data_IF_230894331937
#
_entry.id   IF_230894331937
#
_cell.length_a   1.000
_cell.length_b   1.000
_cell.length_c   1.000
_cell.angle_alpha   90.00
_cell.angle_beta   90.00
_cell.angle_gamma   90.00
#
_symmetry.space_group_name_H-M   'P 1'
#
loop_
_entity.id
_entity.type
_entity.pdbx_description
1 polymer ?
#
# COMPACT_ATOMS: atom_id res chain seq x y z
N UNK A 1 14.94 -14.74 11.37
CA UNK A 1 14.15 -15.10 11.47
C UNK A 1 13.43 -16.25 11.03
N UNK A 2 12.90 -17.66 11.31
CA UNK A 2 12.46 -18.70 9.95
C UNK A 2 11.33 -18.68 9.66
N UNK A 3 9.91 -17.97 10.94
CA UNK A 3 8.38 -17.65 10.31
C UNK A 3 8.22 -16.44 10.62
N UNK A 4 7.16 -15.90 9.72
CA UNK A 4 6.33 -14.97 10.93
C UNK A 4 5.46 -15.16 12.10
N UNK A 5 5.68 -14.03 12.67
CA UNK A 5 5.10 -13.79 14.07
C UNK A 5 3.99 -12.72 13.86
N UNK A 6 2.91 -13.09 15.13
CA UNK A 6 2.54 -11.80 15.81
C UNK A 6 0.79 -12.38 15.23
N UNK A 7 0.05 -11.30 15.25
CA UNK A 7 -1.43 -11.69 14.69
C UNK A 7 -1.88 -12.18 13.77
N UNK A 8 -1.43 -13.37 13.22
CA UNK A 8 -1.75 -14.14 11.52
C UNK A 8 -3.07 -14.45 11.60
N UNK A 9 -3.65 -15.06 12.29
CA UNK A 9 -5.05 -15.91 12.78
C UNK A 9 -6.05 -14.48 12.22
N UNK A 10 -5.78 -13.19 12.74
CA UNK A 10 -6.74 -11.99 12.28
C UNK A 10 -6.25 -11.37 10.22
N UNK A 11 -5.33 -11.92 9.65
CA UNK A 11 -4.89 -11.72 8.47
C UNK A 11 -6.16 -11.96 7.55
N UNK A 12 -7.26 -13.02 7.76
CA UNK A 12 -7.73 -13.79 6.45
C UNK A 12 -9.28 -13.10 6.94
N UNK A 13 -9.74 -12.76 8.45
CA UNK A 13 -11.09 -12.60 8.87
C UNK A 13 -11.22 -11.23 8.29
N UNK A 14 -12.32 -10.62 7.89
CA UNK A 14 -13.18 -9.61 7.55
C UNK A 14 -14.57 -9.20 8.42
N UNK A 15 -14.71 -10.33 9.50
CA UNK A 15 -15.90 -10.17 10.38
C UNK A 15 -15.67 -9.48 11.86
N UNK A 16 -14.42 -8.96 12.63
CA UNK A 16 -14.31 -7.93 13.64
C UNK A 16 -15.01 -7.18 14.06
N UNK A 17 -15.59 -6.15 12.91
CA UNK A 17 -16.22 -5.34 12.54
C UNK A 17 -17.41 -4.64 12.13
N UNK A 18 -18.72 -5.20 12.43
CA UNK A 18 -19.81 -4.74 11.70
C UNK A 18 -19.75 -3.92 10.77
N UNK A 19 -20.29 -4.54 9.61
CA UNK A 19 -20.20 -3.54 7.97
C UNK A 19 -21.46 -2.32 8.47
N UNK A 20 -20.64 -1.62 7.74
CA UNK A 20 -21.50 0.09 7.59
C UNK A 20 -21.45 0.10 5.97
N UNK A 21 -23.00 -0.34 5.76
CA UNK A 21 -23.15 0.16 4.23
C UNK A 21 -22.94 1.44 3.75
N UNK A 22 -22.20 1.30 2.68
CA UNK A 22 -21.85 2.53 1.93
C UNK A 22 -20.10 3.07 1.99
N UNK A 23 -19.77 2.96 3.60
CA UNK A 23 -18.69 3.01 3.89
C UNK A 23 -17.83 1.99 4.34
N UNK A 24 -17.89 0.72 4.52
CA UNK A 24 -16.87 -0.24 5.00
C UNK A 24 -16.57 -0.57 3.94
N UNK A 25 -14.70 -0.53 3.69
CA UNK A 25 -13.82 -1.01 2.56
C UNK A 25 -12.99 -1.37 2.96
N UNK A 26 -12.44 -2.94 2.38
CA UNK A 26 -11.89 -3.85 2.89
C UNK A 26 -10.91 -4.35 2.02
N UNK A 27 -9.83 -4.21 2.36
CA UNK A 27 -9.04 -4.96 1.04
C UNK A 27 -7.34 -5.28 1.93
N UNK A 28 -6.90 -6.04 0.89
CA UNK A 28 -5.63 -6.52 1.09
C UNK A 28 -4.74 -5.99 0.35
N UNK A 29 -3.48 -5.27 0.85
CA UNK A 29 -2.36 -5.10 -0.29
C UNK A 29 -1.19 -5.68 -0.12
N UNK A 30 -0.04 -6.07 -1.37
CA UNK A 30 1.09 -5.91 -1.25
C UNK A 30 1.91 -4.87 -2.16
N UNK A 31 3.02 -4.59 -1.95
CA UNK A 31 3.81 -3.40 -2.41
C UNK A 31 5.42 -3.97 -2.67
N UNK A 32 5.82 -4.46 -3.57
CA UNK A 32 6.59 -5.56 -4.04
C UNK A 32 7.94 -4.39 -4.26
N UNK A 33 8.85 -4.16 -3.90
CA UNK A 33 9.75 -3.38 -3.73
C UNK A 33 11.60 -4.04 -4.55
N UNK A 34 11.90 -4.00 -6.04
CA UNK A 34 12.84 -4.47 -6.32
C UNK A 34 13.89 -3.60 -6.86
N UNK A 35 15.34 -3.66 -6.82
CA UNK A 35 16.06 -3.40 -8.00
C UNK A 35 16.02 -3.08 -9.25
N UNK A 36 16.08 -1.85 -9.69
CA UNK A 36 15.76 -1.54 -10.90
C UNK A 36 17.50 -1.47 -11.52
N UNK A 37 18.23 -1.92 -12.56
CA UNK A 37 19.12 -2.45 -13.46
C UNK A 37 19.66 -1.61 -13.89
N UNK A 38 18.77 -0.93 -14.53
CA UNK A 38 19.07 0.17 -16.20
C UNK A 38 18.91 1.58 -14.83
N UNK A 39 18.34 1.43 -13.99
CA UNK A 39 18.07 3.29 -13.23
C UNK A 39 18.18 2.69 -12.07
N UNK A 40 20.08 2.27 -11.10
CA UNK A 40 20.20 2.26 -9.66
C UNK A 40 19.80 2.89 -8.82
N UNK A 41 18.91 4.07 -8.84
CA UNK A 41 19.03 5.18 -8.25
C UNK A 41 17.18 5.24 -7.61
N UNK A 42 16.61 4.66 -8.38
CA UNK A 42 14.91 3.74 -8.69
C UNK A 42 14.89 2.33 -8.48
N UNK A 43 13.81 1.89 -8.27
CA UNK A 43 13.27 0.88 -8.08
C UNK A 43 11.74 0.39 -8.89
N UNK A 44 12.37 -0.36 -9.74
CA UNK A 44 11.00 -1.51 -9.88
C UNK A 44 9.90 -1.59 -8.45
N UNK A 45 8.49 -1.23 -9.11
CA UNK A 45 7.42 -1.85 -8.16
C UNK A 45 6.28 -2.61 -8.67
N UNK A 46 5.77 -3.35 -8.11
CA UNK A 46 4.81 -3.74 -8.09
C UNK A 46 3.41 -3.62 -6.87
N UNK A 47 2.38 -3.51 -6.94
CA UNK A 47 1.24 -3.39 -6.34
C UNK A 47 0.07 -4.31 -6.80
N UNK A 48 -0.59 -5.02 -5.64
CA UNK A 48 -1.51 -5.51 -5.79
C UNK A 48 -2.17 -5.73 -4.52
N UNK A 49 -3.43 -5.35 -5.12
CA UNK A 49 -4.58 -5.38 -4.23
C UNK A 49 -5.73 -6.27 -3.65
N UNK A 50 -6.67 -7.31 -2.97
CA UNK A 50 -7.55 -7.49 -3.09
C UNK A 50 -8.66 -6.59 -2.55
N UNK A 51 -9.84 -6.51 -3.02
CA UNK A 51 -10.63 -5.00 -2.36
C UNK A 51 -12.28 -5.73 -2.28
N UNK A 52 -13.06 -5.46 -1.44
CA UNK A 52 -14.43 -5.64 -1.26
C UNK A 52 -15.01 -4.20 -0.55
N UNK A 53 -15.75 -3.71 -0.74
CA UNK A 53 -16.59 -2.89 -0.28
C UNK A 53 -17.99 -2.89 -0.28
N UNK A 54 -18.87 -2.87 0.74
CA UNK A 54 -20.23 -2.94 1.18
C UNK A 54 -20.96 -1.65 0.52
N UNK A 55 -21.03 -1.67 -0.87
CA UNK A 55 -21.99 -0.69 -1.33
C UNK A 55 -22.76 -0.81 -2.82
N UNK A 56 -23.55 -0.43 -3.02
CA UNK A 56 -24.47 -0.76 -4.39
C UNK A 56 -23.94 -0.45 -5.41
N UNK A 57 -22.99 0.87 -5.81
CA UNK A 57 -22.36 0.91 -6.77
C UNK A 57 -21.59 2.00 -6.17
N UNK A 58 -20.55 2.05 -7.49
CA UNK A 58 -18.79 2.93 -6.98
C UNK A 58 -18.46 2.35 -8.21
N UNK A 59 -17.47 3.32 -9.09
CA UNK A 59 -16.97 3.65 -10.11
C UNK A 59 -15.44 3.51 -9.63
N UNK A 60 -14.62 2.51 -10.21
CA UNK A 60 -13.49 2.74 -9.79
C UNK A 60 -12.38 2.69 -11.15
N UNK A 61 -11.66 3.82 -11.47
CA UNK A 61 -10.99 4.35 -12.59
C UNK A 61 -11.94 3.97 -13.55
N UNK A 62 -13.29 4.50 -14.33
CA UNK A 62 -14.01 4.48 -15.09
C UNK A 62 -15.09 3.00 -15.12
N UNK A 63 -14.67 2.01 -14.32
CA UNK A 63 -15.08 0.64 -14.35
C UNK A 63 -16.89 0.74 -13.50
N UNK A 64 -17.35 0.66 -13.81
CA UNK A 64 -18.69 0.59 -12.79
C UNK A 64 -18.94 -0.67 -11.91
N UNK A 65 -18.51 -0.16 -10.60
CA UNK A 65 -18.70 -1.68 -9.62
C UNK A 65 -19.96 -1.89 -9.06
N UNK A 66 -20.51 -3.10 -8.79
CA UNK A 66 -21.05 -3.08 -7.46
C UNK A 66 -20.55 -3.63 -6.53
N UNK A 67 -20.05 -2.86 -5.47
CA UNK A 67 -19.88 -3.85 -4.15
C UNK A 67 -20.84 -4.56 -3.40
N UNK A 68 -20.08 -5.59 -2.37
CA UNK A 68 -20.98 -6.78 -1.92
C UNK A 68 -20.58 -6.83 -0.56
N UNK A 69 -21.94 -6.89 0.49
CA UNK A 69 -21.26 -7.24 1.80
C UNK A 69 -20.79 -8.81 1.77
N UNK A 70 -19.70 -8.81 2.26
CA UNK A 70 -19.43 -10.12 2.56
C UNK A 70 -20.08 -11.42 3.30
N UNK A 71 -20.29 -12.60 2.70
CA UNK A 71 -21.11 -13.27 3.52
C UNK A 71 -20.09 -14.59 4.40
N UNK A 72 -20.22 -14.83 5.56
CA UNK A 72 -19.57 -15.85 6.38
C UNK A 72 -20.19 -17.20 6.70
N UNK A 73 -19.43 -17.93 6.17
CA UNK A 73 -20.37 -19.56 6.42
C UNK A 73 -19.83 -20.27 7.38
N UNK A 74 -20.79 -20.78 7.86
CA UNK A 74 -20.34 -22.05 9.19
C UNK A 74 -18.65 -22.10 9.55
N UNK A 75 -17.95 -22.27 8.54
CA UNK A 75 -16.38 -22.39 9.05
C UNK A 75 -15.96 -20.99 9.91
N UNK A 76 -16.36 -19.96 9.56
CA UNK A 76 -15.86 -18.76 9.62
C UNK A 76 -15.41 -18.14 8.09
N UNK A 77 -15.00 -18.72 6.63
CA UNK A 77 -14.92 -18.60 5.55
C UNK A 77 -15.39 -17.39 4.90
N UNK A 78 -14.75 -16.41 4.35
CA UNK A 78 -15.60 -15.28 3.95
C UNK A 78 -15.78 -15.61 2.40
N UNK A 79 -16.96 -15.25 1.73
CA UNK A 79 -17.03 -14.92 0.14
C UNK A 79 -17.32 -13.46 0.29
N UNK A 80 -16.71 -12.96 -1.05
CA UNK A 80 -17.11 -11.49 -0.75
C UNK A 80 -17.17 -11.37 -2.73
N UNK A 81 -17.86 -10.33 -3.42
CA UNK A 81 -17.75 -9.45 -4.19
C UNK A 81 -17.05 -8.50 -4.63
N UNK A 82 -15.94 -8.86 -5.39
CA UNK A 82 -14.65 -7.62 -5.29
C UNK A 82 -13.82 -7.04 -6.14
N UNK A 83 -13.05 -6.82 -6.13
CA UNK A 83 -12.04 -6.21 -7.28
C UNK A 83 -10.35 -6.78 -6.88
N UNK A 84 -9.52 -7.43 -8.07
CA UNK A 84 -8.46 -7.57 -7.93
C UNK A 84 -7.64 -5.89 -8.86
N UNK A 85 -6.89 -5.27 -7.85
CA UNK A 85 -6.00 -4.21 -8.80
C UNK A 85 -5.24 -4.32 -8.82
N UNK A 86 -4.26 -3.75 -9.51
CA UNK A 86 -2.61 -4.40 -9.85
C UNK A 86 -1.90 -3.02 -10.59
N UNK A 87 -0.77 -2.52 -10.16
CA UNK A 87 0.12 -1.67 -11.04
C UNK A 87 1.44 -2.01 -11.12
N UNK A 88 2.14 -2.17 -12.42
CA UNK A 88 3.53 -2.40 -11.82
C UNK A 88 4.31 -0.87 -13.23
N UNK A 89 5.73 -0.79 -12.37
CA UNK A 89 6.37 0.04 -12.61
C UNK A 89 7.99 -0.68 -13.00
N UNK A 90 7.93 -0.60 -14.32
CA UNK A 90 9.60 -1.42 -14.83
C UNK A 90 10.96 -0.58 -14.45
N UNK A 91 10.89 0.46 -14.00
CA UNK A 91 11.56 1.65 -13.95
C UNK A 91 11.98 3.01 -14.85
N UNK A 92 11.03 2.28 -15.41
CA UNK A 92 10.75 3.76 -16.51
C UNK A 92 9.50 4.03 -17.09
N UNK A 93 8.65 2.49 -17.15
CA UNK A 93 7.27 3.01 -17.69
C UNK A 93 5.81 2.49 -16.29
N UNK A 94 5.14 3.46 -16.01
CA UNK A 94 3.93 2.75 -15.39
C UNK A 94 2.72 2.13 -15.82
N UNK A 95 2.66 0.79 -15.80
CA UNK A 95 1.26 -0.17 -15.88
C UNK A 95 0.22 0.28 -15.12
N UNK A 96 -0.17 1.25 -15.25
CA UNK A 96 -1.73 1.12 -14.85
C UNK A 96 -2.92 1.51 -15.78
N UNK A 97 -3.91 0.47 -15.28
CA UNK A 97 -4.15 -0.57 -14.52
C UNK A 97 -3.52 -1.93 -14.94
N UNK A 98 -2.33 -2.44 -14.56
CA UNK A 98 -2.03 -3.42 -14.97
C UNK A 98 -2.78 -4.74 -14.98
N UNK A 99 -3.58 -4.95 -13.83
CA UNK A 99 -4.71 -5.59 -13.91
C UNK A 99 -5.72 -4.84 -13.10
N UNK A 100 -7.56 -4.77 -13.09
CA UNK A 100 -8.71 -4.16 -12.92
C UNK A 100 -10.09 -4.90 -13.46
N UNK A 101 -9.77 -6.11 -12.28
CA UNK A 101 -10.58 -7.05 -12.74
C UNK A 101 -12.07 -7.33 -11.52
N UNK A 102 -13.13 -7.55 -11.81
CA UNK A 102 -13.96 -7.27 -10.69
C UNK A 102 -14.41 -9.49 -10.67
N UNK A 103 -14.43 -9.48 -9.85
CA UNK A 103 -14.46 -11.21 -9.55
C UNK A 103 -15.22 -11.30 -7.69
N UNK A 104 -15.39 -12.78 -7.65
CA UNK A 104 -15.80 -13.18 -6.28
C UNK A 104 -14.41 -13.63 -5.78
N UNK A 105 -14.10 -13.31 -4.40
CA UNK A 105 -13.05 -14.38 -3.79
C UNK A 105 -13.84 -14.60 -2.85
N UNK A 106 -13.04 -15.82 -2.15
CA UNK A 106 -12.44 -16.39 -1.00
C UNK A 106 -11.63 -15.97 0.14
N UNK A 107 -11.72 -15.67 1.15
CA UNK A 107 -11.06 -15.85 2.39
C UNK A 107 -10.92 -16.43 2.99
N UNK A 108 -9.91 -17.48 3.37
CA UNK A 108 -9.99 -18.64 4.01
C UNK A 108 -9.03 -18.61 5.28
N UNK A 109 -8.83 -19.02 6.40
CA UNK A 109 -7.92 -19.18 6.89
C UNK A 109 -7.43 -20.73 7.64
N UNK A 110 -6.89 -21.23 8.35
CA UNK A 110 -6.38 -22.53 8.56
C UNK A 110 -7.45 -23.45 9.02
N UNK A 111 -8.54 -22.68 10.04
CA UNK A 111 -9.75 -23.18 10.23
C UNK A 111 -10.95 -24.07 9.92
N UNK A 112 -10.83 -23.68 8.67
CA UNK A 112 -11.69 -23.84 7.19
C UNK A 112 -11.37 -25.13 6.72
N UNK A 113 -12.41 -25.98 6.68
CA UNK A 113 -12.53 -27.76 5.71
C UNK A 113 -11.12 -27.58 4.25
N UNK A 114 -11.52 -26.66 3.85
CA UNK A 114 -10.83 -26.33 2.40
C UNK A 114 -9.50 -26.17 2.57
N UNK A 115 -8.64 -25.49 3.74
CA UNK A 115 -7.31 -25.04 3.70
C UNK A 115 -6.78 -26.72 3.60
N UNK A 116 -5.66 -26.81 3.11
CA UNK A 116 -4.91 -28.00 2.73
C UNK A 116 -3.74 -28.71 3.98
N UNK A 117 -4.61 -27.76 5.42
CA UNK A 117 -3.49 -27.94 6.27
C UNK A 117 -4.03 -27.81 7.88
N UNK A 118 -4.30 -28.46 8.76
CA UNK A 118 -4.70 -27.95 10.11
C UNK A 118 -3.77 -26.39 10.89
N UNK A 119 -2.49 -26.80 9.69
CA UNK A 119 -1.71 -26.15 10.93
C UNK A 119 -1.78 -24.49 10.81
N UNK A 120 -0.84 -23.40 10.56
CA UNK A 120 -1.43 -21.50 10.69
C UNK A 120 -1.93 -21.25 9.16
N UNK A 121 -1.53 -20.19 8.54
CA UNK A 121 -2.25 -20.10 7.28
C UNK A 121 -3.46 -19.43 6.97
N UNK A 122 -3.25 -18.91 5.69
CA UNK A 122 -4.87 -18.87 4.91
C UNK A 122 -4.69 -18.17 3.46
N UNK A 123 -5.52 -18.15 2.91
CA UNK A 123 -5.42 -17.17 1.35
C UNK A 123 -6.72 -15.96 1.50
N UNK A 124 -5.96 -15.30 0.25
CA UNK A 124 -7.51 -14.89 -0.68
C UNK A 124 -7.44 -15.12 -1.55
N UNK A 125 -8.18 -16.15 -2.08
CA UNK A 125 -8.69 -16.57 -3.56
C UNK A 125 -9.35 -16.33 -4.87
N UNK A 126 -8.92 -14.93 -5.62
CA UNK A 126 -9.95 -14.75 -6.71
C UNK A 126 -10.40 -16.06 -7.58
N UNK A 127 -11.78 -16.19 -7.71
CA UNK A 127 -12.45 -17.19 -8.32
C UNK A 127 -12.57 -16.73 -10.22
N UNK A 128 -11.08 -17.01 -10.20
CA UNK A 128 -11.47 -16.45 -12.21
C UNK A 128 -10.55 -17.98 -12.29
N UNK A 129 -10.06 -17.80 -13.73
CA UNK A 129 -9.51 -18.65 -14.45
C UNK A 129 -8.45 -18.63 -14.38
N UNK A 130 -7.39 -17.22 -13.85
CA UNK A 130 -5.80 -16.97 -13.86
C UNK A 130 -6.03 -17.03 -11.94
N UNK A 131 -4.78 -17.16 -11.92
CA UNK A 131 -4.41 -17.39 -10.30
C UNK A 131 -4.01 -16.46 -10.07
N UNK A 132 -4.80 -15.67 -9.55
CA UNK A 132 -4.50 -13.92 -9.01
C UNK A 132 -4.11 -13.99 -7.26
N UNK A 133 -4.03 -15.10 -6.53
CA UNK A 133 -4.03 -15.44 -5.08
C UNK A 133 -2.82 -14.80 -4.33
N UNK A 134 -3.30 -14.80 -3.46
CA UNK A 134 -2.09 -14.55 -2.30
C UNK A 134 -2.53 -15.37 -1.06
N UNK A 135 -1.20 -15.85 -0.06
CA UNK A 135 -1.54 -16.65 1.21
C UNK A 135 -0.78 -16.86 1.87
N UNK A 136 -0.72 -17.30 3.05
CA UNK A 136 0.44 -17.81 4.02
C UNK A 136 0.42 -19.49 4.21
N UNK A 137 2.07 -19.61 3.60
CA UNK A 137 2.51 -21.08 4.14
C UNK A 137 1.85 -21.07 5.62
N UNK A 138 1.74 -22.98 5.71
CA UNK A 138 1.04 -23.81 6.47
C UNK A 138 2.15 -23.45 8.09
N UNK A 139 3.48 -23.20 7.52
CA UNK A 139 4.52 -22.98 8.72
C UNK A 139 4.51 -22.01 8.72
N UNK A 140 3.58 -20.88 8.61
CA UNK A 140 4.38 -19.19 8.44
C UNK A 140 5.59 -19.08 8.05
N UNK A 141 6.56 -20.25 7.11
CA UNK A 141 7.74 -19.57 6.44
C UNK A 141 7.92 -18.65 5.40
N UNK A 142 6.47 -18.70 4.59
CA UNK A 142 6.50 -17.34 3.71
C UNK A 142 5.18 -17.20 2.92
N UNK A 143 4.99 -16.00 2.75
CA UNK A 143 3.57 -15.37 2.13
C UNK A 143 3.79 -16.22 0.28
N UNK A 144 3.30 -16.57 -0.41
CA UNK A 144 2.91 -16.34 -1.87
C UNK A 144 2.29 -15.33 -2.40
N UNK A 145 2.35 -14.79 -3.81
CA UNK A 145 1.90 -13.99 -4.39
C UNK A 145 1.76 -14.01 -5.74
N UNK A 146 0.42 -14.57 -6.61
CA UNK A 146 0.64 -14.76 -8.01
C UNK A 146 -0.51 -13.76 -8.60
N UNK A 147 0.07 -13.12 -9.57
CA UNK A 147 -0.68 -12.09 -10.68
C UNK A 147 -0.24 -12.35 -12.12
N UNK A 148 -1.26 -12.42 -12.58
CA UNK A 148 -1.30 -12.01 -14.37
C UNK A 148 -1.54 -11.02 -15.03
N UNK A 149 -1.21 -10.15 -15.67
CA UNK A 149 -1.38 -9.06 -16.92
C UNK A 149 -2.48 -9.40 -17.40
N UNK A 150 -3.36 -8.41 -17.39
CA UNK A 150 -4.45 -7.96 -18.42
C UNK A 150 -3.34 -7.90 -19.85
N UNK A 151 -3.84 -8.95 -21.25
CA UNK A 151 -3.49 -9.24 -22.41
C UNK A 151 -2.74 -7.63 -23.30
N UNK A 152 -3.60 -6.57 -23.16
CA UNK A 152 -3.23 -5.39 -23.44
C UNK A 152 -2.05 -4.85 -22.85
N UNK A 153 -2.01 -5.25 -21.68
CA UNK A 153 -0.55 -4.29 -21.03
C UNK A 153 0.79 -5.60 -21.44
N UNK A 154 0.72 -6.97 -21.38
CA UNK A 154 1.78 -7.28 -21.82
C UNK A 154 2.17 -7.21 -23.17
N UNK A 155 0.87 -6.89 -24.33
CA UNK A 155 1.34 -6.53 -25.45
C UNK A 155 2.52 -5.01 -25.80
N UNK A 156 2.24 -4.66 -24.63
CA UNK A 156 2.29 -3.16 -24.57
C UNK A 156 4.13 -3.50 -23.61
N UNK A 157 4.34 -4.31 -23.49
CA UNK A 157 5.61 -4.73 -23.12
C UNK A 157 5.60 -5.27 -20.99
N UNK A 158 4.72 -5.30 -20.32
CA UNK A 158 4.39 -5.06 -19.20
C UNK A 158 4.88 -6.92 -19.00
N UNK A 159 5.66 -7.91 -18.16
CA UNK A 159 5.12 -9.28 -17.55
C UNK A 159 4.15 -9.81 -18.31
N UNK A 160 3.63 -10.82 -18.06
CA UNK A 160 2.60 -11.59 -18.23
C UNK A 160 2.19 -12.44 -16.97
N UNK A 161 3.42 -12.51 -16.22
CA UNK A 161 3.33 -13.48 -14.98
C UNK A 161 4.34 -12.77 -13.37
N UNK A 162 3.57 -13.14 -12.77
CA UNK A 162 4.42 -12.83 -11.62
C UNK A 162 3.97 -13.92 -10.57
N UNK A 163 4.72 -14.23 -10.13
CA UNK A 163 5.04 -15.30 -8.95
C UNK A 163 6.62 -15.25 -7.79
N UNK A 164 5.51 -14.75 -6.93
CA UNK A 164 6.40 -13.83 -5.54
C UNK A 164 6.42 -14.76 -4.54
N UNK A 165 7.82 -15.10 -3.37
CA UNK A 165 8.00 -15.38 -2.40
C UNK A 165 7.94 -14.17 -1.21
N UNK A 166 7.03 -14.34 -0.22
CA UNK A 166 7.41 -13.05 0.50
C UNK A 166 8.51 -13.84 1.79
N UNK A 167 9.42 -13.72 2.38
CA UNK A 167 9.82 -14.23 3.79
C UNK A 167 10.32 -12.64 4.63
N UNK A 168 10.53 -13.38 5.97
CA UNK A 168 11.02 -12.59 6.82
C UNK A 168 11.89 -12.31 6.76
N UNK A 169 12.51 -10.52 7.05
CA UNK A 169 13.31 -10.50 6.54
C UNK A 169 14.72 -10.57 8.07
N UNK A 170 13.40 -9.36 9.23
CA UNK A 170 14.27 -9.36 10.95
C UNK A 170 12.67 -9.00 11.64
N UNK A 171 12.67 -9.47 12.77
CA UNK A 171 11.73 -9.59 13.66
C UNK A 171 11.17 -8.21 13.79
N UNK A 172 11.75 -7.14 13.93
CA UNK A 172 11.27 -6.29 13.79
C UNK A 172 10.66 -4.83 13.12
N UNK A 173 10.59 -5.80 11.69
CA UNK A 173 9.91 -4.98 10.41
C UNK A 173 8.65 -6.26 9.90
N UNK A 174 9.32 -7.77 10.04
CA UNK A 174 8.63 -8.87 9.76
C UNK A 174 7.30 -8.92 10.67
N UNK A 175 7.71 -8.75 11.97
CA UNK A 175 5.96 -8.79 12.65
C UNK A 175 5.09 -8.38 12.04
N UNK A 176 4.11 -9.16 12.10
CA UNK A 176 2.54 -8.57 11.93
C UNK A 176 2.14 -7.68 13.15
N UNK A 177 2.02 -6.41 13.15
CA UNK A 177 1.62 -5.20 14.35
C UNK A 177 0.03 -4.83 13.57
N UNK A 178 -0.52 -4.61 14.41
CA UNK A 178 -1.96 -4.34 14.57
C UNK A 178 -2.07 -2.74 15.25
N UNK A 179 -2.89 -2.40 14.74
CA UNK A 179 -3.44 -0.86 14.75
C UNK A 179 -4.90 -0.56 14.42
N UNK A 180 -6.22 -0.45 15.96
CA UNK A 180 -6.95 -0.58 15.59
C UNK A 180 -7.94 0.79 16.41
N UNK A 181 -8.36 1.58 15.62
CA UNK A 181 -9.27 2.83 16.29
C UNK A 181 -10.73 3.18 16.19
N UNK A 182 -11.34 2.51 17.23
CA UNK A 182 -13.35 2.88 16.95
C UNK A 182 -13.15 4.46 17.37
N UNK A 183 -13.96 5.39 16.84
CA UNK A 183 -14.04 6.54 17.16
C UNK A 183 -15.54 6.99 17.80
N UNK A 184 -16.58 7.33 16.83
CA UNK A 184 -17.95 7.55 16.92
C UNK A 184 -18.77 6.28 16.36
N UNK A 185 -19.86 5.80 17.30
CA UNK A 185 -20.67 4.51 17.13
C UNK A 185 -19.43 3.76 16.56
N UNK A 186 -19.73 2.70 15.24
CA UNK A 186 -18.92 2.08 14.84
C UNK A 186 -17.70 2.42 13.99
N UNK A 187 -17.84 3.84 13.41
CA UNK A 187 -17.18 4.54 12.72
C UNK A 187 -15.59 3.97 13.27
N UNK A 188 -14.39 3.40 12.54
CA UNK A 188 -13.30 3.05 12.75
C UNK A 188 -12.39 2.46 11.58
N UNK A 189 -11.25 2.44 11.96
CA UNK A 189 -10.12 1.57 11.45
C UNK A 189 -9.60 0.34 11.81
N UNK A 190 -9.09 -1.12 11.28
CA UNK A 190 -8.24 -1.90 11.62
C UNK A 190 -7.30 -2.32 10.77
N UNK A 191 -6.23 -2.02 11.09
CA UNK A 191 -5.15 -1.88 9.87
C UNK A 191 -3.76 -3.21 10.67
N UNK A 192 -3.79 -3.96 10.18
CA UNK A 192 -2.51 -5.40 10.05
C UNK A 192 -1.41 -4.83 9.29
N UNK A 193 0.29 -4.74 9.69
CA UNK A 193 1.04 -4.45 8.58
C UNK A 193 2.29 -5.11 8.77
N UNK A 194 2.89 -5.80 7.82
CA UNK A 194 4.28 -6.30 7.86
C UNK A 194 5.06 -5.21 7.10
N UNK A 195 5.17 -4.75 8.03
CA UNK A 195 7.03 -3.50 7.54
C UNK A 195 7.78 -3.80 6.74
N UNK A 196 8.59 -4.89 6.62
CA UNK A 196 9.68 -5.24 5.68
C UNK A 196 9.50 -7.19 5.57
N UNK A 197 9.60 -7.62 4.54
CA UNK A 197 9.79 -8.63 4.11
C UNK A 197 11.00 -8.52 2.88
N UNK A 198 11.60 -9.57 3.14
CA UNK A 198 12.68 -10.37 1.88
C UNK A 198 11.66 -10.46 0.71
N UNK A 199 11.46 -10.38 -0.67
CA UNK A 199 10.67 -10.61 -2.03
C UNK A 199 11.72 -11.39 -2.40
N UNK A 200 11.43 -12.76 -3.22
CA UNK A 200 11.97 -13.26 -4.39
C UNK A 200 11.21 -13.71 -5.20
N UNK A 201 11.42 -14.66 -6.62
CA UNK A 201 10.54 -15.27 -7.67
C UNK A 201 10.84 -15.10 -8.62
N UNK A 202 9.88 -14.89 -9.64
CA UNK A 202 9.83 -14.91 -11.17
C UNK A 202 9.13 -14.16 -11.42
N UNK A 203 9.46 -12.80 -12.50
CA UNK A 203 8.92 -12.05 -13.44
C UNK A 203 8.25 -12.28 -14.60
N UNK A 204 7.66 -12.84 -15.37
CA UNK A 204 7.81 -12.99 -16.67
C UNK A 204 8.74 -14.31 -16.98
N UNK A 205 10.39 -14.33 -17.39
CA UNK A 205 11.25 -15.74 -17.10
C UNK A 205 12.25 -14.51 -16.25
N UNK A 206 12.39 -13.90 -15.71
CA UNK A 206 13.19 -13.25 -14.70
C UNK A 206 13.01 -13.42 -13.35
N UNK A 207 13.91 -14.07 -13.20
CA UNK A 207 14.44 -14.18 -11.65
C UNK A 207 14.73 -12.63 -10.63
N UNK A 208 13.92 -12.41 -9.89
CA UNK A 208 14.13 -11.02 -9.37
C UNK A 208 14.49 -11.49 -7.57
N UNK A 209 15.03 -10.72 -6.53
CA UNK A 209 15.11 -10.74 -5.61
C UNK A 209 14.98 -9.04 -5.05
N UNK A 210 14.38 -8.78 -4.04
CA UNK A 210 13.99 -7.42 -3.26
C UNK A 210 13.63 -7.23 -2.10
N UNK A 211 12.12 -6.78 -1.95
CA UNK A 211 11.55 -6.29 -0.69
C UNK A 211 10.00 -6.18 -0.88
N UNK A 212 9.57 -6.14 0.30
CA UNK A 212 7.97 -5.94 0.23
C UNK A 212 7.57 -5.61 1.66
N UNK A 213 6.32 -5.01 1.25
CA UNK A 213 5.20 -4.12 2.68
C UNK A 213 4.38 -4.80 2.13
N UNK A 214 3.56 -5.01 2.98
CA UNK A 214 2.04 -5.39 3.12
C UNK A 214 1.24 -4.79 4.31
N UNK A 215 0.00 -4.44 3.79
CA UNK A 215 -0.97 -4.19 4.42
C UNK A 215 -2.64 -5.27 4.55
N UNK A 216 -3.05 -5.19 5.64
CA UNK A 216 -4.84 -5.67 5.53
C UNK A 216 -4.83 -4.59 5.89
N UNK A 217 -6.37 -3.46 5.75
CA UNK A 217 -7.14 -2.39 6.01
C UNK A 217 -8.33 -3.20 5.89
N UNK A 218 -9.09 -2.38 6.73
CA UNK A 218 -10.29 -2.43 7.17
C UNK A 218 -10.78 -0.88 7.48
N UNK A 219 -11.38 -0.35 6.77
CA UNK A 219 -11.93 1.09 6.88
C UNK A 219 -13.69 1.39 7.13
N UNK A 220 -13.82 1.75 7.95
CA UNK A 220 -15.41 2.36 7.55
C UNK A 220 -15.80 3.73 8.27
N UNK A 221 -14.89 4.26 7.48
CA UNK A 221 -14.81 5.71 8.12
C UNK A 221 -15.21 6.87 6.70
N UNK A 222 -15.56 8.14 6.86
CA UNK A 222 -14.83 8.55 5.44
C UNK A 222 -13.77 9.07 5.55
N UNK A 223 -12.83 8.75 4.22
CA UNK A 223 -11.31 8.79 4.42
C UNK A 223 -11.16 10.42 3.72
N UNK A 224 -10.27 10.63 4.83
CA UNK A 224 -9.53 12.22 4.60
C UNK A 224 -8.13 12.34 4.18
N UNK A 225 -7.85 13.16 3.20
CA UNK A 225 -6.87 13.31 2.81
C UNK A 225 -5.42 12.75 3.79
N UNK A 226 -4.41 12.12 2.78
CA UNK A 226 -3.28 11.43 3.63
C UNK A 226 -1.98 11.88 3.34
N UNK A 227 -0.82 12.49 3.46
CA UNK A 227 0.32 11.62 2.66
C UNK A 227 0.45 10.47 3.29
N UNK A 228 1.54 9.22 2.99
CA UNK A 228 1.84 8.33 3.57
C UNK A 228 2.92 7.69 2.45
N UNK A 229 3.79 7.18 3.02
CA UNK A 229 4.86 7.01 2.64
C UNK A 229 6.17 6.07 3.45
N UNK A 230 7.04 5.12 2.78
CA UNK A 230 7.82 4.27 3.95
C UNK A 230 9.21 4.20 3.07
N UNK A 231 10.41 3.92 3.81
CA UNK A 231 11.68 3.52 2.88
C UNK A 231 11.90 2.17 3.86
N UNK A 232 12.68 1.47 2.68
CA UNK A 232 13.79 -0.11 3.06
C UNK A 232 15.05 0.29 3.09
N UNK A 233 15.39 0.02 3.69
CA UNK A 233 17.41 0.17 3.63
C UNK A 233 18.36 -1.54 3.65
N UNK A 234 18.85 -1.49 3.16
CA UNK A 234 19.74 -3.05 2.49
C UNK A 234 20.26 -3.28 4.00
N UNK A 235 20.47 -2.47 5.09
CA UNK A 235 21.05 -3.11 6.59
C UNK A 235 19.69 -3.75 7.48
N UNK A 236 18.52 -3.66 6.64
CA UNK A 236 17.04 -3.97 7.26
C UNK A 236 16.43 -3.02 8.30
N UNK A 237 16.71 -1.91 8.40
CA UNK A 237 16.21 -1.03 8.63
C UNK A 237 14.65 -0.52 8.08
N UNK A 238 13.57 0.15 8.53
CA UNK A 238 12.76 0.54 7.98
C UNK A 238 12.36 2.09 8.54
N UNK A 239 11.92 3.05 7.87
CA UNK A 239 10.88 4.35 8.12
C UNK A 239 9.35 4.36 7.34
N UNK A 240 8.82 5.04 8.21
CA UNK A 240 7.61 5.75 7.57
C UNK A 240 7.45 6.96 8.39
N UNK A 241 6.28 7.72 7.20
CA UNK A 241 5.50 8.51 7.81
C UNK A 241 3.94 8.53 7.23
N UNK A 242 3.35 9.45 8.01
CA UNK A 242 1.93 9.55 8.04
C UNK A 242 1.67 10.58 8.31
N UNK A 243 0.86 11.40 7.18
CA UNK A 243 0.49 13.02 7.57
C UNK A 243 -0.77 12.87 7.03
N UNK A 244 -1.97 12.93 8.11
CA UNK A 244 -3.57 12.75 7.90
C UNK A 244 -3.76 14.48 7.88
N UNK A 245 -4.56 15.33 6.77
CA UNK A 245 -4.52 16.61 6.83
C UNK A 245 -6.16 17.47 6.37
N UNK A 246 -6.42 17.89 6.94
CA UNK A 246 -7.24 19.11 6.54
C UNK A 246 -7.02 19.99 5.15
N UNK A 247 -7.36 20.20 3.69
CA UNK A 247 -7.08 21.06 3.03
C UNK A 247 -8.50 21.10 1.99
N UNK A 248 -8.15 22.18 0.93
CA UNK A 248 -9.19 22.33 0.01
C UNK A 248 -9.30 21.02 -1.16
N UNK A 249 -8.23 19.78 -0.70
CA UNK A 249 -7.93 18.77 -1.63
C UNK A 249 -9.69 17.86 -1.65
N UNK A 250 -9.84 17.54 -0.18
CA UNK A 250 -11.05 17.41 0.00
C UNK A 250 -12.31 17.76 -0.87
N UNK A 251 -12.14 18.90 -1.57
CA UNK A 251 -13.43 19.43 -2.32
C UNK A 251 -12.78 18.85 -4.02
N UNK A 252 -11.48 18.06 -4.17
CA UNK A 252 -11.48 17.59 -5.57
C UNK A 252 -12.52 16.71 -5.88
N UNK A 253 -12.80 16.60 -7.31
CA UNK A 253 -13.41 15.82 -7.80
C UNK A 253 -12.93 15.38 -8.91
N UNK A 254 -11.83 15.53 -9.15
CA UNK A 254 -10.94 14.64 -10.36
C UNK A 254 -9.63 14.16 -9.71
N UNK A 255 -8.78 13.73 -10.85
CA UNK A 255 -7.73 13.23 -10.68
C UNK A 255 -6.14 14.36 -10.66
N UNK A 256 -6.57 15.17 -10.87
CA UNK A 256 -5.53 16.54 -11.47
C UNK A 256 -5.17 17.16 -9.93
N UNK A 257 -3.43 16.25 -10.32
CA UNK A 257 -2.43 16.62 -9.44
C UNK A 257 -2.71 18.39 -8.85
N UNK A 258 -1.61 18.55 -7.88
CA UNK A 258 -1.06 19.30 -7.35
C UNK A 258 -1.98 21.16 -7.75
N UNK A 259 -2.69 21.34 -7.08
CA UNK A 259 -3.34 22.09 -7.76
C UNK A 259 -3.42 23.02 -6.53
N UNK A 260 -2.97 24.59 -7.07
CA UNK A 260 -2.08 26.04 -6.19
C UNK A 260 -3.19 26.06 -5.01
N UNK A 261 -4.83 25.90 -5.08
CA UNK A 261 -5.64 25.84 -3.87
C UNK A 261 -5.17 24.98 -2.66
N UNK A 262 -4.56 23.64 -3.21
CA UNK A 262 -4.06 22.57 -2.52
C UNK A 262 -2.97 22.51 -1.43
N UNK A 263 -2.16 24.23 -1.52
CA UNK A 263 -0.95 23.94 -0.84
C UNK A 263 -1.17 24.18 0.75
N UNK A 264 -2.22 24.68 1.01
CA UNK A 264 -2.03 25.09 2.75
C UNK A 264 -3.42 23.43 3.27
N UNK A 265 -2.51 23.30 4.29
CA UNK A 265 -2.54 21.97 4.80
C UNK A 265 -2.66 21.94 6.44
N UNK A 266 -3.78 21.32 6.75
CA UNK A 266 -3.62 21.43 8.20
C UNK A 266 -3.36 19.76 9.08
N UNK A 267 -2.05 19.85 9.65
CA UNK A 267 -2.56 18.30 10.00
C UNK A 267 -3.55 17.91 11.18
N UNK A 268 -3.38 16.82 11.21
CA UNK A 268 -5.08 15.95 12.10
C UNK A 268 -3.68 15.31 13.32
N UNK A 269 -3.44 14.34 13.14
CA UNK A 269 -2.87 13.75 13.83
C UNK A 269 -1.57 12.51 13.14
N UNK A 270 -0.44 12.88 13.23
CA UNK A 270 1.12 13.18 12.35
C UNK A 270 1.88 11.43 13.23
N UNK A 271 2.40 10.95 12.54
CA UNK A 271 3.47 9.84 13.27
C UNK A 271 4.23 9.12 12.21
N UNK A 272 5.16 8.78 12.66
CA UNK A 272 6.37 8.41 12.04
C UNK A 272 6.66 7.38 12.87
N UNK A 273 7.38 6.42 12.21
CA UNK A 273 8.18 4.99 12.69
C UNK A 273 9.68 4.84 11.90
N UNK A 274 10.74 4.89 12.78
CA UNK A 274 11.97 4.51 12.45
C UNK A 274 12.58 2.53 13.11
N UNK A 275 12.36 1.65 12.53
CA UNK A 275 13.33 0.81 12.74
C UNK A 275 14.57 0.50 12.73
N UNK A 276 15.20 1.28 13.57
CA UNK A 276 17.18 1.57 13.28
C UNK A 276 17.95 0.04 13.56
N UNK A 277 17.95 -1.07 12.38
CA UNK A 277 18.84 -2.32 12.89
C UNK A 277 19.96 -2.03 13.00
N UNK A 278 21.07 -1.11 12.75
CA UNK A 278 22.00 -0.32 13.34
C UNK A 278 21.74 -0.26 14.67
N UNK A 279 21.31 0.17 15.60
CA UNK A 279 20.97 0.67 16.72
C UNK A 279 19.98 -0.44 17.32
N UNK A 280 19.26 -1.58 16.78
CA UNK A 280 18.54 -2.78 17.22
C UNK A 280 17.01 -1.63 18.09
N UNK A 281 16.64 -0.82 17.43
CA UNK A 281 15.85 -0.07 18.40
C UNK A 281 14.39 0.56 17.56
N UNK A 282 13.26 0.73 17.94
CA UNK A 282 12.40 1.33 17.07
C UNK A 282 11.94 2.74 17.77
N UNK A 283 12.08 3.81 16.74
CA UNK A 283 11.63 4.93 17.31
C UNK A 283 10.69 5.30 16.63
N UNK A 284 9.59 5.91 17.91
CA UNK A 284 8.49 6.81 16.98
C UNK A 284 8.54 8.12 17.49
N UNK A 285 7.73 8.84 16.28
CA UNK A 285 7.52 10.18 16.01
C UNK A 285 6.06 10.45 16.08
N UNK A 286 5.90 11.65 16.79
CA UNK A 286 4.77 12.27 16.71
C UNK A 286 4.76 13.67 16.11
N UNK A 287 5.47 14.05 15.65
CA UNK A 287 5.90 15.10 15.09
C UNK A 287 6.66 14.49 13.60
N UNK A 288 5.67 15.36 12.68
CA UNK A 288 5.64 14.90 11.15
C UNK A 288 5.67 16.35 9.96
N UNK A 289 6.62 16.64 9.45
CA UNK A 289 6.10 17.21 8.43
C UNK A 289 6.06 17.18 7.16
N UNK A 290 5.28 17.39 6.03
CA UNK A 290 5.36 17.25 5.03
C UNK A 290 5.04 17.98 4.05
N UNK A 291 6.60 18.78 3.28
CA UNK A 291 6.28 19.82 2.31
C UNK A 291 6.70 18.95 0.30
N UNK A 292 5.30 19.36 0.00
CA UNK A 292 5.34 19.02 -1.56
C UNK A 292 6.15 19.86 -2.31
N UNK A 293 7.20 19.24 -2.90
CA UNK A 293 8.15 20.35 -4.07
C UNK A 293 7.60 20.22 -5.07
N UNK A 294 6.68 21.04 -5.84
CA UNK A 294 6.56 21.07 -7.54
C UNK A 294 7.79 21.01 -8.56
N UNK A 295 8.10 20.54 -9.47
CA UNK A 295 8.89 20.54 -10.67
C UNK A 295 8.49 21.70 -11.27
N UNK A 296 9.42 22.55 -11.80
CA UNK A 296 9.43 23.70 -12.64
C UNK A 296 8.47 22.97 -13.74
N UNK A 297 8.21 24.37 -14.62
CA UNK A 297 7.96 24.13 -16.10
C UNK A 297 8.27 23.02 -16.60
N UNK A 298 9.16 22.48 -16.74
CA UNK A 298 10.05 21.70 -17.39
C UNK A 298 10.58 20.53 -16.75
N UNK A 299 10.01 19.91 -15.85
CA UNK A 299 10.36 19.20 -14.68
C UNK A 299 9.72 17.97 -15.27
N UNK A 300 10.02 16.48 -14.67
CA UNK A 300 9.22 15.58 -14.80
C UNK A 300 8.20 15.23 -14.64
N UNK A 301 6.90 14.85 -15.67
CA UNK A 301 5.55 14.37 -15.87
C UNK A 301 5.46 12.77 -15.76
N UNK A 302 3.94 12.25 -15.25
CA UNK A 302 4.07 11.21 -15.51
C UNK A 302 3.18 10.58 -16.79
N UNK A 303 2.72 9.21 -16.93
CA UNK A 303 2.31 8.86 -18.27
C UNK A 303 1.34 9.66 -18.91
N UNK A 304 0.64 10.77 -17.96
CA UNK A 304 -0.50 11.27 -18.21
C UNK A 304 -0.31 12.67 -18.69
N UNK A 305 1.04 13.27 -18.29
CA UNK A 305 1.13 14.40 -18.18
C UNK A 305 1.54 15.33 -17.06
N UNK A 306 0.91 14.95 -16.06
CA UNK A 306 0.81 15.50 -14.26
C UNK A 306 1.90 15.49 -14.18
N UNK A 307 2.81 16.96 -13.63
CA UNK A 307 3.66 16.85 -12.75
C UNK A 307 4.04 16.00 -11.68
N UNK A 308 5.25 15.00 -11.36
CA UNK A 308 5.64 14.46 -10.62
C UNK A 308 6.07 15.37 -9.61
N UNK A 309 5.95 14.89 -8.34
CA UNK A 309 6.10 15.83 -6.93
C UNK A 309 7.75 15.15 -6.62
N UNK A 310 8.01 16.43 -5.68
CA UNK A 310 9.12 15.96 -4.77
C UNK A 310 8.61 16.07 -2.82
N UNK A 311 8.67 15.00 -2.51
CA UNK A 311 8.35 15.52 -0.89
C UNK A 311 9.51 15.88 -0.14
N UNK A 312 9.48 16.51 0.88
CA UNK A 312 10.24 16.84 1.77
C UNK A 312 9.90 16.74 2.74
N UNK A 313 10.19 15.67 3.64
CA UNK A 313 9.57 14.90 4.90
C UNK A 313 10.68 15.69 6.04
N UNK A 314 9.95 15.73 7.12
CA UNK A 314 11.35 16.35 8.41
C UNK A 314 10.42 15.04 9.35
N UNK A 315 10.62 14.24 10.19
CA UNK A 315 9.95 13.28 11.43
C UNK A 315 10.99 13.62 12.53
N UNK A 316 10.63 14.29 13.95
CA UNK A 316 11.60 14.35 15.13
C UNK A 316 10.94 13.95 16.35
N UNK A 317 11.72 13.11 17.46
CA UNK A 317 11.02 13.23 18.81
C UNK A 317 12.01 13.67 19.54
N UNK A 318 12.69 13.74 20.82
CA UNK A 318 13.50 14.47 21.71
C UNK A 318 14.68 13.71 21.52
N UNK A 319 14.87 12.74 20.45
CA UNK A 319 16.44 12.03 20.42
C UNK A 319 16.71 11.80 19.22
N UNK A 320 16.04 11.77 18.15
CA UNK A 320 16.21 11.52 16.73
C UNK A 320 15.74 12.25 15.92
N UNK A 321 16.02 12.98 15.23
CA UNK A 321 15.50 13.08 13.82
C UNK A 321 15.72 12.77 11.83
N UNK A 322 15.21 12.53 11.48
CA UNK A 322 14.89 12.37 10.15
C UNK A 322 14.77 13.16 9.45
N UNK A 323 15.74 13.61 8.00
CA UNK A 323 15.10 14.53 7.36
C UNK A 323 15.24 13.92 5.91
N UNK A 324 14.42 14.25 5.11
CA UNK A 324 14.34 13.52 3.74
C UNK A 324 14.07 14.69 2.31
N UNK A 325 14.92 14.49 1.24
CA UNK A 325 14.12 14.72 -0.11
C UNK A 325 14.19 13.99 -0.85
N UNK A 326 12.75 13.31 -1.24
CA UNK A 326 12.70 12.61 -1.86
C UNK A 326 11.71 12.97 -3.60
N UNK A 327 11.76 12.43 -4.36
CA UNK A 327 10.94 12.52 -5.78
C UNK A 327 10.33 11.40 -6.14
N UNK A 328 9.39 12.05 -6.73
CA UNK A 328 8.33 10.75 -7.55
C UNK A 328 9.49 10.43 -8.62
N UNK A 329 9.43 8.83 -9.23
CA UNK A 329 10.02 8.95 -10.13
C UNK A 329 8.81 8.26 -11.61
N UNK A 330 7.49 7.78 -11.21
CA UNK A 330 6.48 7.83 -11.81
C UNK A 330 4.75 8.24 -11.09
N UNK A 331 3.98 7.75 -11.40
CA UNK A 331 2.84 7.90 -10.49
C UNK A 331 1.66 6.32 -11.27
N UNK A 332 1.35 5.99 -10.22
CA UNK A 332 -0.06 5.16 -10.21
C UNK A 332 -1.08 6.09 -9.60
N UNK A 333 -2.63 6.58 -10.10
CA UNK A 333 -3.60 6.86 -9.21
C UNK A 333 -4.73 5.86 -9.69
N UNK A 334 -5.70 5.92 -8.65
CA UNK A 334 -7.28 5.38 -8.69
C UNK A 334 -8.04 5.98 -8.28
N UNK A 335 -9.06 6.09 -9.11
CA UNK A 335 -10.00 6.96 -8.53
C UNK A 335 -11.57 6.42 -8.44
N UNK A 336 -12.16 6.99 -7.17
CA UNK A 336 -13.33 6.22 -7.06
C UNK A 336 -14.62 7.01 -6.54
N UNK A 337 -15.40 7.01 -7.48
CA UNK A 337 -16.78 8.18 -7.72
C UNK A 337 -17.95 7.11 -7.23
N UNK A 338 -18.26 7.18 -5.89
CA UNK A 338 -19.01 6.53 -5.23
C UNK A 338 -21.06 7.79 -5.19
N UNK A 339 -22.13 7.21 -6.16
CA UNK A 339 -23.05 8.21 -5.52
C UNK A 339 -23.80 8.08 -4.82
N UNK A 340 -23.84 9.44 -4.47
CA UNK A 340 -24.56 9.79 -2.98
C UNK A 340 -25.68 10.06 -2.74
N UNK A 341 -26.53 10.81 -1.74
CA UNK A 341 -27.93 11.27 -1.74
C UNK A 341 -28.09 12.48 -2.74
N UNK A 342 -29.16 12.53 -3.50
CA UNK A 342 -29.52 14.38 -4.09
C UNK A 342 -28.71 14.02 -5.30
N UNK A 343 -28.13 13.11 -6.18
CA UNK A 343 -27.39 13.64 -7.26
C UNK A 343 -26.19 14.03 -6.97
N UNK A 344 -25.54 13.91 -6.05
CA UNK A 344 -24.34 14.00 -5.73
C UNK A 344 -23.23 13.01 -5.96
N UNK A 345 -21.94 13.14 -6.44
CA UNK A 345 -20.82 11.94 -6.66
C UNK A 345 -19.87 12.31 -5.51
N UNK A 346 -19.85 11.33 -4.81
CA UNK A 346 -18.64 11.15 -3.76
C UNK A 346 -17.39 11.01 -4.73
N UNK A 347 -16.24 11.56 -4.59
CA UNK A 347 -14.82 11.35 -5.40
C UNK A 347 -13.80 11.17 -4.19
N UNK A 348 -13.07 10.04 -4.88
CA UNK A 348 -11.58 9.86 -4.11
C UNK A 348 -10.57 9.56 -4.95
N UNK A 349 -9.59 10.61 -4.99
CA UNK A 349 -8.04 10.36 -5.32
C UNK A 349 -7.60 9.14 -4.84
N UNK A 350 -6.62 7.77 -4.84
CA UNK A 350 -5.84 7.92 -4.09
C UNK A 350 -4.33 7.66 -5.18
N UNK A 351 -3.58 7.68 -4.80
CA UNK A 351 -2.11 7.91 -5.66
C UNK A 351 -0.65 7.24 -5.33
N UNK A 352 -0.01 6.64 -5.95
CA UNK A 352 1.20 5.72 -5.31
C UNK A 352 2.26 6.33 -6.44
N UNK A 353 3.58 6.99 -5.82
CA UNK A 353 4.87 7.21 -6.36
C UNK A 353 5.76 6.59 -5.80
N UNK A 354 6.46 5.45 -6.51
CA UNK A 354 7.80 5.43 -6.58
C UNK A 354 8.80 6.17 -6.22
N UNK A 355 9.97 6.06 -5.55
CA UNK A 355 10.79 7.07 -4.93
C UNK A 355 12.03 6.55 -5.23
N UNK A 356 12.62 7.94 -5.31
CA UNK A 356 14.14 8.27 -5.81
C UNK A 356 14.26 9.22 -4.67
N UNK A 357 15.40 8.94 -3.48
CA UNK A 357 15.93 9.07 -2.44
C UNK A 357 17.15 10.04 -2.83
N UNK A 358 16.87 11.55 -3.05
CA UNK A 358 17.85 12.54 -3.29
C UNK A 358 18.90 12.52 -1.82
N UNK A 359 17.85 13.11 -0.77
CA UNK A 359 18.25 13.89 0.42
C UNK A 359 18.11 12.61 1.40
N UNK A 360 18.77 12.02 2.61
CA UNK A 360 18.78 11.61 3.95
C UNK A 360 19.46 11.92 4.50
N UNK A 361 18.88 12.38 5.95
CA UNK A 361 19.79 12.78 6.95
C UNK A 361 18.93 12.08 8.28
N UNK A 362 19.77 11.03 9.02
CA UNK A 362 19.69 10.35 10.27
C UNK A 362 19.91 10.94 11.11
N UNK A 363 19.73 11.83 11.76
CA UNK A 363 20.28 12.34 13.69
C UNK A 363 20.13 11.69 14.75
N UNK A 364 20.94 11.13 14.97
CA UNK A 364 20.61 10.58 16.67
C UNK A 364 21.94 11.05 17.69
N UNK A 365 21.89 10.76 18.61
CA UNK A 365 22.64 10.92 19.99
C UNK A 365 24.34 11.05 19.54
N UNK A 366 24.49 9.75 18.83
CA UNK A 366 25.61 9.62 18.60
C UNK A 366 26.11 9.77 17.43
N UNK A 367 25.69 9.65 16.08
CA UNK A 367 25.61 10.27 14.62
C UNK A 367 24.87 10.83 13.65
N UNK A 368 25.09 11.08 12.31
CA UNK A 368 24.56 11.85 11.11
C UNK A 368 25.12 11.31 10.65
N UNK A 369 23.91 9.74 9.95
CA UNK A 369 23.73 9.13 9.10
C UNK A 369 23.29 9.32 7.28
N UNK A 370 23.66 9.25 6.05
CA UNK A 370 23.38 10.15 5.09
C UNK A 370 23.07 8.76 4.00
N UNK A 371 22.75 8.99 2.78
CA UNK A 371 22.70 8.25 1.40
C UNK A 371 23.70 7.32 1.34
N UNK A 372 25.17 7.93 2.00
CA UNK A 372 25.98 6.75 1.69
C UNK A 372 26.25 6.33 3.47
N UNK A 373 25.82 6.22 3.98
CA UNK A 373 25.64 5.25 4.82
C UNK A 373 24.96 3.85 4.64
N UNK A 374 24.50 3.65 3.80
CA UNK A 374 23.44 2.39 3.11
C UNK A 374 23.87 1.74 1.65
N UNK A 375 23.83 0.65 1.11
CA UNK A 375 23.77 0.72 -0.16
C UNK A 375 22.71 1.08 -0.86
N UNK A 376 21.62 0.89 -0.54
CA UNK A 376 20.84 1.81 -1.12
C UNK A 376 19.56 1.59 -0.34
N UNK A 377 18.57 2.65 -0.48
CA UNK A 377 17.64 3.03 -0.17
C UNK A 377 16.39 3.08 -0.91
N UNK A 378 15.44 2.58 -0.19
CA UNK A 378 14.06 2.28 -1.68
C UNK A 378 12.31 2.35 -1.21
N UNK A 379 11.79 3.16 -1.56
CA UNK A 379 10.44 3.23 -0.88
C UNK A 379 9.36 4.10 -2.35
N UNK A 380 8.11 3.97 -1.30
CA UNK A 380 7.01 4.68 -2.00
C UNK A 380 6.35 5.66 -1.11
N UNK A 381 5.65 6.57 -2.02
CA UNK A 381 4.56 7.31 -0.96
C UNK A 381 3.61 6.97 -1.66
N UNK A 382 2.48 7.40 -0.77
CA UNK A 382 0.98 8.03 -0.80
C UNK A 382 0.54 9.23 -0.69
N UNK A 383 -0.13 9.94 -1.89
CA UNK A 383 -0.72 11.20 -1.68
C UNK A 383 -2.56 10.79 -2.24
N UNK A 384 -3.54 11.07 -0.88
CA UNK A 384 -4.94 11.01 -1.58
C UNK A 384 -5.44 12.09 -1.30
N UNK A 385 -6.31 12.35 -2.20
CA UNK A 385 -7.79 13.60 -2.14
C UNK A 385 -8.93 13.05 -2.22
N UNK A 386 -9.99 14.15 -2.44
CA UNK A 386 -10.78 14.20 -2.61
C UNK A 386 -11.95 13.65 -0.77
N UNK A 387 -13.26 12.96 -1.02
CA UNK A 387 -13.67 11.82 0.15
C UNK A 387 -14.33 10.75 -0.60
N UNK A 388 -14.25 10.05 0.16
CA UNK A 388 -15.22 8.75 -0.06
C UNK A 388 -16.38 8.75 1.36
N UNK A 389 -17.60 8.59 1.30
CA UNK A 389 -18.81 7.98 1.90
C UNK A 389 -19.73 7.77 1.61
#
# INVERSE_FOLDING_TARGET
MERFEGDLDTLWRLDFLPTMHRLTWQWWWWLVVLPCKDHPERSRQLMVLWSTKDTASVDVSGIPWAGERFHTDEHGGHVLGGMVCAWWYDGDRMYEPLVLRKCRMAAIDHRHPSWPSDSLGGAVVPLTEDDLSMGLQPDASSFWLKLRSDEEHVAEGAPATFDLEMTPWNPAISGVTRSNNVFTGTMGYDILRIHGTKAKGRIGEEEVEGTAYFQKVIVQAPSVPWFWGFLHFDDGSYFDWFFPHLSLSMTSNDSTAWRRRDRHRVPIRTAGLFHDARRQRTERFERCEVEVLHPGEDGPVDDHGSPLPGFKVRVWNGRTQISTILRASSRAHWTFDQPTRAGLTSHFTYNEYPLVVEEIAICDEVEVRTAETYEWIRGNAEHSWGLLH
#
